data_IF_911432228603
#
_entry.id   IF_911432228603
#
_cell.length_a   1.000
_cell.length_b   1.000
_cell.length_c   1.000
_cell.angle_alpha   90.00
_cell.angle_beta   90.00
_cell.angle_gamma   90.00
#
_symmetry.space_group_name_H-M   'P 1'
#
loop_
_entity.id
_entity.type
_entity.pdbx_description
1 polymer ?
#
# COMPACT_ATOMS: atom_id res chain seq x y z
N UNK A 1 -27.15 -6.47 12.73
CA UNK A 1 -26.56 -7.52 12.71
C UNK A 1 -26.31 -8.20 11.29
N UNK A 2 -27.68 -8.47 10.15
CA UNK A 2 -27.33 -8.62 8.76
C UNK A 2 -26.37 -7.45 8.06
N UNK A 3 -26.77 -6.28 8.13
CA UNK A 3 -25.79 -5.39 7.69
C UNK A 3 -24.52 -5.20 7.68
N UNK A 4 -23.86 -5.15 8.95
CA UNK A 4 -22.70 -5.74 9.46
C UNK A 4 -22.26 -6.80 8.95
N UNK A 5 -22.68 -7.61 8.82
CA UNK A 5 -21.93 -8.73 8.24
C UNK A 5 -22.06 -9.00 6.70
N UNK A 6 -22.98 -8.50 5.90
CA UNK A 6 -23.08 -8.17 4.76
C UNK A 6 -21.32 -7.52 4.20
N UNK A 7 -21.36 -5.88 5.27
CA UNK A 7 -20.41 -5.10 4.53
C UNK A 7 -18.90 -5.94 5.51
N UNK A 8 -18.76 -6.52 6.62
CA UNK A 8 -17.75 -7.09 6.74
C UNK A 8 -17.72 -8.12 5.60
N UNK A 9 -18.49 -8.96 4.85
CA UNK A 9 -18.10 -9.73 3.86
C UNK A 9 -17.76 -8.91 2.92
N UNK A 10 -18.05 -8.12 2.83
CA UNK A 10 -17.79 -6.95 1.04
C UNK A 10 -16.13 -6.76 1.35
N UNK A 11 -16.48 -5.99 2.64
CA UNK A 11 -14.80 -5.77 3.19
C UNK A 11 -13.49 -6.78 3.03
N UNK A 12 -14.16 -7.90 3.27
CA UNK A 12 -13.12 -9.95 3.02
C UNK A 12 -13.22 -10.22 1.55
N UNK A 13 -14.08 -10.05 1.16
CA UNK A 13 -14.12 -10.29 -0.12
C UNK A 13 -13.18 -9.50 -1.16
N UNK A 14 -13.21 -8.38 -0.68
CA UNK A 14 -12.81 -7.38 -1.42
C UNK A 14 -10.97 -7.26 -1.04
N UNK A 15 -10.51 -7.37 0.12
CA UNK A 15 -9.50 -7.84 0.67
C UNK A 15 -8.75 -9.02 0.36
N UNK A 16 -9.66 -9.99 -0.16
CA UNK A 16 -9.38 -11.79 -0.41
C UNK A 16 -9.10 -11.29 -2.50
N UNK A 17 -9.81 -10.76 -2.77
CA UNK A 17 -9.66 -10.27 -4.06
C UNK A 17 -8.45 -9.61 -4.48
N UNK A 18 -7.97 -8.50 -3.62
CA UNK A 18 -6.42 -8.09 -3.60
C UNK A 18 -5.48 -8.83 -2.96
N UNK A 19 -5.59 -9.47 -2.73
CA UNK A 19 -4.53 -10.69 -2.28
C UNK A 19 -4.15 -11.34 -2.81
N UNK A 20 -5.25 -11.91 -4.00
CA UNK A 20 -5.40 -12.81 -4.72
C UNK A 20 -4.66 -12.47 -5.90
N UNK A 21 -5.11 -10.79 -6.16
CA UNK A 21 -4.53 -10.16 -7.76
C UNK A 21 -2.60 -10.02 -7.35
N UNK A 22 -2.30 -10.04 -6.02
CA UNK A 22 -0.86 -9.42 -5.28
C UNK A 22 -0.42 -10.90 -5.34
N UNK A 23 -0.90 -11.82 -5.34
CA UNK A 23 -0.59 -13.37 -5.06
C UNK A 23 -0.15 -13.85 -6.61
N UNK A 24 -0.84 -13.73 -7.68
CA UNK A 24 -0.59 -13.70 -8.91
C UNK A 24 0.34 -13.06 -9.48
N UNK A 25 0.18 -12.05 -9.21
CA UNK A 25 1.50 -10.90 -9.78
C UNK A 25 2.98 -11.71 -9.20
N UNK A 26 3.06 -12.23 -8.17
CA UNK A 26 4.57 -12.91 -7.77
C UNK A 26 4.51 -14.40 -8.13
N UNK A 27 3.34 -14.94 -8.95
CA UNK A 27 3.84 -16.05 -9.62
C UNK A 27 3.87 -15.17 -11.47
N UNK A 28 4.44 -14.61 -12.00
CA UNK A 28 4.40 -13.48 -12.92
C UNK A 28 5.84 -14.26 -13.62
N UNK A 29 6.06 -15.04 -13.82
CA UNK A 29 7.54 -15.74 -14.25
C UNK A 29 8.59 -14.35 -14.71
N UNK A 30 8.00 -13.18 -15.64
CA UNK A 30 8.65 -11.86 -16.11
C UNK A 30 9.07 -11.22 -14.16
N UNK A 31 8.30 -11.51 -13.21
CA UNK A 31 8.52 -10.54 -12.44
C UNK A 31 9.78 -11.65 -11.51
N UNK A 32 9.33 -13.04 -11.05
CA UNK A 32 10.33 -13.66 -10.60
C UNK A 32 11.94 -13.39 -11.16
N UNK A 33 11.61 -13.19 -12.92
CA UNK A 33 13.27 -12.92 -13.28
C UNK A 33 14.12 -12.05 -13.19
N UNK A 34 13.03 -10.77 -13.06
CA UNK A 34 13.14 -9.69 -12.67
C UNK A 34 13.45 -9.40 -11.11
N UNK A 35 13.01 -10.00 -9.94
CA UNK A 35 13.55 -9.92 -8.61
C UNK A 35 15.06 -10.75 -8.43
N UNK A 36 15.08 -12.07 -9.16
CA UNK A 36 16.82 -12.83 -8.79
C UNK A 36 17.79 -11.83 -9.51
N UNK A 37 17.37 -10.83 -10.06
CA UNK A 37 18.69 -9.83 -10.74
C UNK A 37 19.30 -9.17 -9.79
N UNK A 38 20.64 -8.82 -9.29
CA UNK A 38 21.27 -8.16 -8.00
C UNK A 38 21.41 -6.76 -8.44
N UNK A 39 21.93 -6.81 -10.39
CA UNK A 39 21.76 -5.29 -10.40
C UNK A 39 20.43 -5.04 -11.58
N UNK A 40 19.43 -4.22 -11.52
CA UNK A 40 18.88 -3.59 -12.67
C UNK A 40 19.42 -2.52 -13.26
N UNK A 41 19.32 -2.88 -15.07
CA UNK A 41 18.98 -1.62 -15.92
C UNK A 41 18.49 -0.33 -15.48
N UNK A 42 18.28 1.05 -16.26
CA UNK A 42 17.60 1.63 -15.98
C UNK A 42 15.94 1.85 -16.53
N UNK A 43 16.22 0.62 -18.01
CA UNK A 43 14.52 0.04 -18.18
C UNK A 43 14.65 -0.84 -17.53
N UNK A 44 14.81 -1.60 -16.76
CA UNK A 44 14.14 -2.34 -15.74
C UNK A 44 13.35 -1.86 -14.75
N UNK A 45 14.78 -1.13 -14.72
CA UNK A 45 13.60 -0.16 -12.90
C UNK A 45 12.72 1.03 -13.63
N UNK A 46 12.53 1.02 -14.96
CA UNK A 46 11.83 2.09 -15.53
C UNK A 46 10.19 1.06 -15.27
N UNK A 47 10.57 -0.26 -16.00
CA UNK A 47 9.42 -1.24 -15.95
C UNK A 47 8.79 -1.77 -14.81
N UNK A 48 9.68 -2.04 -13.71
CA UNK A 48 9.06 -2.07 -12.12
C UNK A 48 8.44 -1.11 -11.70
N UNK A 49 8.50 0.17 -11.89
CA UNK A 49 8.28 1.28 -11.34
C UNK A 49 6.77 1.50 -11.94
N UNK A 50 6.36 1.20 -13.00
CA UNK A 50 5.30 1.32 -14.02
C UNK A 50 4.56 0.29 -13.54
N UNK A 51 4.77 -1.08 -13.75
CA UNK A 51 4.15 -2.59 -12.59
C UNK A 51 4.06 -2.16 -11.64
N UNK A 52 4.47 -1.29 -10.71
CA UNK A 52 4.06 -1.01 -8.89
C UNK A 52 2.84 0.06 -8.88
N UNK A 53 3.05 0.92 -10.03
CA UNK A 53 2.45 2.18 -10.21
C UNK A 53 1.04 1.42 -10.52
N UNK A 54 1.10 0.66 -11.48
CA UNK A 54 0.01 -0.29 -12.36
C UNK A 54 -1.00 -0.70 -10.84
N UNK A 55 -0.43 -1.18 -10.05
CA UNK A 55 -0.95 -1.62 -8.70
C UNK A 55 -0.84 -0.52 -8.07
N UNK A 56 -0.60 0.05 -7.66
CA UNK A 56 -1.24 1.17 -6.41
C UNK A 56 -2.53 1.76 -7.08
N UNK A 57 -1.97 1.99 -8.22
CA UNK A 57 -3.21 2.61 -8.83
C UNK A 57 -4.82 1.91 -8.75
N UNK A 58 -4.55 0.50 -9.45
CA UNK A 58 -5.39 -0.37 -9.42
C UNK A 58 -5.98 -1.14 -8.23
N UNK A 59 -5.42 -0.79 -6.61
CA UNK A 59 -5.91 -1.31 -5.65
C UNK A 59 -6.37 0.28 -5.32
N UNK A 60 -6.09 1.22 -5.63
CA UNK A 60 -6.88 2.57 -5.35
C UNK A 60 -8.63 2.43 -6.19
N UNK A 61 -8.76 1.98 -6.99
CA UNK A 61 -9.61 1.44 -8.28
C UNK A 61 -10.92 0.34 -7.52
N UNK A 62 -9.62 -0.43 -7.27
CA UNK A 62 -10.93 -1.58 -6.36
C UNK A 62 -10.97 -0.93 -5.05
N UNK A 63 -11.00 -0.29 -4.44
CA UNK A 63 -11.03 -0.02 -3.15
C UNK A 63 -12.49 0.13 -3.04
N UNK A 64 -12.75 -0.46 -1.62
CA UNK A 64 -13.90 -0.14 -0.82
C UNK A 64 -14.72 1.13 -0.32
N UNK A 65 -15.77 1.57 -1.08
CA UNK A 65 -16.00 3.01 -0.17
C UNK A 65 -16.60 3.01 1.18
N UNK A 66 -16.21 3.65 1.97
CA UNK A 66 -16.42 3.30 3.48
C UNK A 66 -17.06 4.90 4.02
N UNK A 67 -18.18 5.17 3.94
CA UNK A 67 -17.84 6.88 5.03
C UNK A 67 -17.43 8.19 4.47
N UNK A 68 -17.50 8.05 3.01
CA UNK A 68 -16.21 9.13 2.45
C UNK A 68 -14.51 8.54 1.98
N UNK A 69 -14.46 7.62 2.49
CA UNK A 69 -12.80 6.69 2.55
C UNK A 69 -13.13 5.89 1.35
N UNK A 70 -11.93 5.74 1.10
CA UNK A 70 -11.72 4.34 0.06
C UNK A 70 -10.31 3.40 0.79
N UNK A 71 -11.02 2.53 1.38
CA UNK A 71 -10.39 1.21 1.87
C UNK A 71 -9.44 0.13 1.04
N UNK A 72 -8.42 0.29 0.36
CA UNK A 72 -7.48 0.12 -0.32
C UNK A 72 -6.22 -0.58 0.83
N UNK A 73 -5.33 -1.36 -0.40
CA UNK A 73 -4.09 -2.05 -0.30
C UNK A 73 -2.70 -1.11 -0.95
N UNK A 74 -3.17 0.06 -1.02
CA UNK A 74 -1.99 1.12 -2.03
C UNK A 74 -0.50 1.08 -1.21
N UNK A 75 -0.63 1.10 -0.31
CA UNK A 75 0.61 1.12 0.51
C UNK A 75 1.70 -0.15 0.64
N UNK A 76 1.34 -1.57 0.63
CA UNK A 76 1.48 -2.21 0.29
C UNK A 76 2.24 -2.44 -1.03
N UNK A 77 1.61 -2.23 -2.27
CA UNK A 77 2.09 -1.91 -3.86
C UNK A 77 3.60 -1.13 -3.46
N UNK A 78 3.29 0.05 -3.12
CA UNK A 78 4.03 1.28 -2.76
C UNK A 78 5.42 0.66 -1.52
N UNK A 79 5.37 0.21 -1.01
CA UNK A 79 6.25 -0.39 0.30
C UNK A 79 6.96 -1.36 -0.43
N UNK A 80 6.18 -2.42 -0.64
CA UNK A 80 7.44 -3.20 -1.42
C UNK A 80 7.91 -3.44 -2.34
N UNK A 81 7.67 -2.35 -3.31
CA UNK A 81 8.36 -1.88 -4.37
C UNK A 81 9.65 -0.87 -4.45
N UNK A 82 9.54 0.07 -2.84
CA UNK A 82 10.59 0.67 -2.71
C UNK A 82 11.94 -0.46 -2.17
N UNK A 83 11.10 -1.47 -1.25
CA UNK A 83 12.22 -2.31 -0.28
C UNK A 83 12.64 -3.13 -1.39
N UNK A 84 12.20 -3.80 -2.47
CA UNK A 84 12.65 -4.42 -2.95
C UNK A 84 13.85 -4.00 -4.74
N UNK A 85 13.23 -3.36 -4.84
CA UNK A 85 13.94 -2.62 -6.17
C UNK A 85 14.58 -0.94 -5.97
N UNK A 86 14.29 -0.42 -4.58
CA UNK A 86 15.31 0.55 -4.28
C UNK A 86 14.40 2.23 -3.95
N UNK A 87 14.62 2.74 -3.45
CA UNK A 87 14.02 4.05 -3.42
C UNK A 87 13.82 4.73 -4.16
N UNK A 88 14.46 4.65 -5.70
CA UNK A 88 13.82 5.72 -6.71
C UNK A 88 12.53 4.73 -6.96
N UNK A 89 12.60 4.15 -7.27
CA UNK A 89 11.21 2.88 -7.19
C UNK A 89 10.14 3.34 -6.65
N UNK A 90 10.61 3.25 -4.88
CA UNK A 90 9.75 3.61 -3.80
C UNK A 90 9.19 5.32 -3.75
N UNK A 91 9.67 5.85 -4.30
CA UNK A 91 9.52 7.35 -4.18
C UNK A 91 8.48 7.90 -5.17
N UNK A 92 8.62 7.31 -6.93
CA UNK A 92 7.94 7.32 -7.97
C UNK A 92 7.01 6.93 -7.98
N UNK A 93 6.97 5.31 -6.99
CA UNK A 93 5.62 4.75 -7.05
C UNK A 93 4.89 5.45 -6.14
N UNK A 94 5.42 5.83 -4.50
CA UNK A 94 4.37 6.60 -3.52
C UNK A 94 3.68 7.80 -4.25
N UNK A 95 5.02 8.56 -4.90
CA UNK A 95 4.22 9.93 -6.09
C UNK A 95 3.29 9.75 -6.81
N UNK A 96 3.62 8.86 -7.77
CA UNK A 96 2.04 8.39 -8.15
C UNK A 96 1.33 8.14 -8.24
N UNK A 97 1.10 7.33 -6.79
CA UNK A 97 0.03 6.78 -6.41
C UNK A 97 -0.59 7.60 -5.22
N UNK A 98 0.09 8.07 -4.35
CA UNK A 98 -0.53 9.86 -3.36
C UNK A 98 -0.92 10.40 -4.67
N UNK A 99 -0.60 10.88 -5.60
CA UNK A 99 -1.45 11.92 -6.43
C UNK A 99 -2.36 11.67 -7.42
N UNK A 100 -2.51 10.68 -7.81
CA UNK A 100 -3.48 10.10 -8.42
C UNK A 100 -4.94 9.35 -7.38
N UNK A 101 -4.59 8.87 -5.89
CA UNK A 101 -5.60 9.20 -5.16
C UNK A 101 -5.85 10.61 -4.69
N UNK A 102 -5.05 11.24 -4.69
CA UNK A 102 -5.90 12.87 -4.30
C UNK A 102 -6.63 13.45 -5.36
N UNK A 103 -6.49 13.30 -6.72
CA UNK A 103 -6.60 13.47 -7.67
C UNK A 103 -8.19 13.42 -8.63
N UNK A 104 -8.12 12.07 -7.74
CA UNK A 104 -9.95 11.28 -8.06
C UNK A 104 -10.81 11.45 -7.14
N UNK A 105 -10.81 12.49 -5.83
CA UNK A 105 -11.26 12.09 -4.85
C UNK A 105 -10.57 13.59 -4.27
N UNK A 106 -10.95 14.86 -4.85
CA UNK A 106 -10.39 15.90 -4.29
C UNK A 106 -11.22 16.50 -3.05
N UNK A 107 -11.70 16.29 -2.66
CA UNK A 107 -12.81 16.29 -1.51
C UNK A 107 -12.90 15.64 -0.93
N UNK A 108 -12.66 14.37 -1.01
CA UNK A 108 -12.17 13.78 -0.04
C UNK A 108 -11.81 13.85 1.30
N UNK A 109 -12.23 13.22 2.29
CA UNK A 109 -11.81 13.15 3.72
C UNK A 109 -10.34 12.99 3.71
N UNK A 110 -10.45 11.33 3.00
CA UNK A 110 -9.09 10.59 3.26
C UNK A 110 -7.82 11.08 1.81
N UNK A 111 -8.30 11.93 1.19
CA UNK A 111 -7.49 12.03 -0.04
C UNK A 111 -6.23 12.77 0.09
N UNK A 112 -5.95 13.65 1.34
CA UNK A 112 -5.02 14.16 1.46
C UNK A 112 -4.00 13.50 2.47
N UNK A 113 -5.09 12.91 3.64
CA UNK A 113 -4.02 11.62 4.65
C UNK A 113 -3.55 10.69 3.61
N UNK A 114 -4.05 10.07 2.52
CA UNK A 114 -3.69 9.30 1.73
C UNK A 114 -2.53 9.43 0.56
N UNK A 115 -2.51 10.59 0.40
CA UNK A 115 -1.70 11.35 -0.54
C UNK A 115 -0.14 11.69 0.22
N UNK A 116 -0.27 12.32 1.73
CA UNK A 116 0.60 12.05 2.30
C UNK A 116 1.65 11.11 2.80
N UNK A 117 0.54 10.18 3.46
CA UNK A 117 1.47 8.76 3.49
C UNK A 117 1.53 7.50 2.20
N UNK A 118 1.18 7.77 1.02
CA UNK A 118 1.68 7.68 0.00
C UNK A 118 3.03 7.45 -0.68
N UNK A 119 3.62 9.52 -0.04
CA UNK A 119 4.90 9.77 -0.14
C UNK A 119 5.87 9.33 0.48
N UNK A 120 4.81 9.10 2.24
CA UNK A 120 6.14 8.63 3.29
C UNK A 120 6.38 7.27 3.00
N UNK A 121 5.58 6.49 2.88
CA UNK A 121 5.68 4.88 2.55
C UNK A 121 6.37 4.31 1.10
N UNK A 122 6.69 4.98 0.01
CA UNK A 122 7.88 5.26 -0.90
C UNK A 122 9.09 6.03 -0.44
N UNK A 123 9.11 6.80 0.40
CA UNK A 123 11.05 7.40 0.98
C UNK A 123 11.33 6.06 1.99
N UNK A 124 10.53 5.83 3.03
CA UNK A 124 10.77 4.60 3.69
C UNK A 124 10.60 3.24 3.58
N UNK A 125 10.21 2.91 2.56
CA UNK A 125 10.58 1.33 1.62
C UNK A 125 11.82 1.72 1.04
N UNK A 126 12.17 2.68 0.48
CA UNK A 126 13.21 3.22 -0.08
C UNK A 126 14.66 2.99 0.67
N UNK A 127 14.08 3.42 2.10
CA UNK A 127 15.77 3.94 3.36
C UNK A 127 15.35 2.34 3.25
N UNK A 128 14.11 1.40 3.55
CA UNK A 128 14.73 0.58 4.17
C UNK A 128 15.06 -0.63 3.40
N UNK A 129 14.74 -0.70 1.84
CA UNK A 129 15.38 -1.38 0.89
C UNK A 129 17.32 -0.99 0.91
N UNK A 130 17.82 0.03 1.28
CA UNK A 130 18.98 0.55 1.07
C UNK A 130 19.59 0.05 2.79
N UNK A 131 19.18 1.00 3.79
CA UNK A 131 19.92 0.40 4.86
C UNK A 131 19.32 -0.61 6.30
N UNK A 132 18.63 -1.88 5.34
CA UNK A 132 18.02 -2.90 6.22
C UNK A 132 18.73 -4.18 5.71
N UNK A 133 19.35 -4.70 6.18
CA UNK A 133 20.23 -6.14 5.98
C UNK A 133 18.78 -7.04 5.03
N UNK A 134 19.17 -7.64 4.01
CA UNK A 134 17.93 -8.57 3.47
C UNK A 134 17.34 -9.36 4.40
N UNK A 135 17.60 -10.23 5.28
CA UNK A 135 17.21 -10.87 6.13
C UNK A 135 16.52 -10.61 7.18
N UNK A 136 16.23 -8.99 7.39
CA UNK A 136 15.25 -8.11 8.41
C UNK A 136 14.40 -7.72 7.59
N UNK A 137 14.58 -7.16 6.16
CA UNK A 137 13.42 -6.60 5.46
C UNK A 137 12.00 -6.32 5.55
N UNK A 138 12.03 -8.36 5.59
CA UNK A 138 10.45 -8.37 5.88
C UNK A 138 10.12 -8.09 7.07
N UNK A 139 10.53 -8.02 8.21
CA UNK A 139 9.89 -7.52 9.32
C UNK A 139 10.08 -5.92 9.62
N UNK A 140 10.56 -5.33 8.76
CA UNK A 140 11.13 -3.69 8.82
C UNK A 140 9.89 -3.27 7.94
N UNK A 141 9.49 -4.08 6.91
CA UNK A 141 8.60 -3.71 5.92
C UNK A 141 7.21 -3.89 6.63
N UNK A 142 6.96 -4.97 7.43
CA UNK A 142 5.56 -4.80 8.15
C UNK A 142 5.67 -3.52 8.80
N UNK A 143 6.54 -3.39 9.79
CA UNK A 143 6.38 -2.32 10.84
C UNK A 143 6.58 -1.37 10.45
N UNK A 144 7.41 -0.53 9.13
CA UNK A 144 6.97 0.39 8.53
C UNK A 144 5.48 0.49 8.01
N UNK A 145 4.83 -0.24 7.38
CA UNK A 145 3.62 -0.73 7.12
C UNK A 145 2.65 0.15 7.53
N UNK A 146 2.92 -0.95 8.98
CA UNK A 146 1.85 -0.84 10.25
C UNK A 146 2.25 1.37 10.58
N UNK A 147 3.39 1.17 10.66
CA UNK A 147 3.31 3.04 10.93
C UNK A 147 2.85 3.89 9.93
N UNK A 148 2.92 3.87 8.67
CA UNK A 148 2.18 4.25 7.22
C UNK A 148 0.84 4.56 7.66
N UNK A 149 0.03 2.88 7.59
CA UNK A 149 -1.52 2.95 7.92
C UNK A 149 -1.62 3.55 9.71
N UNK A 150 -0.95 3.62 10.03
CA UNK A 150 -1.36 4.45 11.54
C UNK A 150 -1.66 6.09 11.53
N UNK A 151 -0.70 6.68 10.79
CA UNK A 151 -0.34 7.62 10.52
C UNK A 151 -1.35 8.14 9.47
N UNK A 152 -1.31 7.16 8.81
CA UNK A 152 -2.84 7.86 8.03
C UNK A 152 -4.26 7.72 8.60
N UNK A 153 -4.53 7.14 9.57
CA UNK A 153 -5.42 6.91 10.65
C UNK A 153 -5.31 8.30 11.29
N UNK A 154 -4.04 8.48 12.23
CA UNK A 154 -4.21 9.64 12.47
C UNK A 154 -4.66 11.44 12.09
N UNK A 155 -3.99 10.90 10.78
CA UNK A 155 -4.63 11.92 9.40
C UNK A 155 -5.39 12.03 9.02
N UNK A 156 -6.78 11.14 9.02
CA UNK A 156 -7.86 10.69 8.74
C UNK A 156 -8.64 11.55 9.84
N UNK A 157 -8.31 11.78 11.61
CA UNK A 157 -9.44 12.07 12.25
C UNK A 157 -8.87 13.55 12.32
N UNK A 158 -7.32 13.62 12.41
CA UNK A 158 -7.24 15.42 12.20
C UNK A 158 -7.93 16.33 11.13
N UNK A 159 -7.80 15.46 9.82
CA UNK A 159 -8.19 16.20 8.61
C UNK A 159 -10.16 16.09 8.47
N UNK A 160 -10.41 15.46 8.87
CA UNK A 160 -12.10 15.16 9.23
C UNK A 160 -12.26 16.88 9.37
N UNK A 161 -13.43 17.04 8.80
CA UNK A 161 -14.45 18.03 8.95
C UNK A 161 -15.21 18.47 10.54
N UNK A 162 -15.25 16.69 10.88
CA UNK A 162 -16.14 16.97 12.57
C UNK A 162 -14.72 15.55 12.82
N UNK A 163 -14.39 15.95 14.11
CA UNK A 163 -13.75 14.45 14.78
C UNK A 163 -14.57 13.28 14.78
N UNK A 164 -16.29 13.21 15.25
CA UNK A 164 -17.14 12.38 15.34
C UNK A 164 -16.90 11.29 14.03
N UNK A 165 -16.89 12.26 12.90
CA UNK A 165 -16.56 11.67 11.46
C UNK A 165 -15.25 10.57 11.45
N UNK A 166 -13.80 11.59 11.86
CA UNK A 166 -12.86 10.62 11.60
C UNK A 166 -12.84 9.56 12.47
N UNK A 167 -13.18 9.19 13.73
CA UNK A 167 -13.06 8.45 14.30
C UNK A 167 -14.24 7.22 13.94
N UNK A 168 -15.39 7.71 13.22
CA UNK A 168 -16.10 6.92 12.76
C UNK A 168 -15.39 6.05 11.43
N UNK A 169 -15.00 6.84 10.68
CA UNK A 169 -13.66 6.25 9.39
C UNK A 169 -12.99 5.24 9.91
N UNK A 170 -12.20 5.83 11.16
CA UNK A 170 -11.43 5.11 11.54
C UNK A 170 -11.31 3.89 12.03
N UNK A 171 -12.51 3.43 12.98
CA UNK A 171 -13.38 2.51 13.50
C UNK A 171 -13.36 1.65 12.68
N UNK A 172 -14.30 1.85 11.51
CA UNK A 172 -14.26 0.60 10.42
C UNK A 172 -13.44 0.37 9.44
N UNK A 173 -12.12 1.24 9.77
CA UNK A 173 -11.26 0.86 8.66
C UNK A 173 -9.75 0.75 9.01
N UNK A 174 -9.70 1.31 10.38
CA UNK A 174 -8.17 1.52 10.91
C UNK A 174 -7.51 0.25 11.02
N UNK A 175 -8.42 -0.84 11.98
CA UNK A 175 -7.61 -2.27 12.38
C UNK A 175 -7.19 -2.99 10.73
N UNK A 176 -8.20 -3.10 9.83
CA UNK A 176 -7.90 -4.29 8.90
C UNK A 176 -6.67 -3.35 7.87
N UNK A 177 -6.38 -2.39 7.90
CA UNK A 177 -5.16 -1.61 6.87
C UNK A 177 -4.05 -1.41 7.78
N UNK A 178 -3.96 -1.65 8.84
CA UNK A 178 -3.26 -1.95 9.68
C UNK A 178 -2.75 -3.22 9.72
N UNK A 179 -3.48 -4.27 10.09
CA UNK A 179 -3.15 -5.66 9.88
C UNK A 179 -2.81 -5.92 8.35
N UNK A 180 -3.21 -5.47 7.81
CA UNK A 180 -3.19 -5.62 5.85
C UNK A 180 -1.99 -5.58 5.53
N UNK A 181 -0.79 -4.41 6.22
CA UNK A 181 0.26 -4.44 5.97
C UNK A 181 1.41 -5.46 6.38
N UNK A 182 0.77 -6.90 6.98
CA UNK A 182 1.25 -7.66 7.23
C UNK A 182 2.00 -8.59 5.98
N UNK A 183 0.88 -8.27 4.78
CA UNK A 183 1.28 -8.81 3.96
C UNK A 183 2.63 -8.40 2.84
N UNK A 184 3.23 -6.82 3.23
CA UNK A 184 4.13 -6.35 2.45
C UNK A 184 5.56 -7.35 3.00
N UNK A 185 5.72 -7.85 4.41
CA UNK A 185 6.50 -8.90 4.93
C UNK A 185 6.20 -10.21 4.07
N UNK A 186 5.73 -10.74 3.51
CA UNK A 186 5.31 -11.91 3.17
C UNK A 186 5.74 -11.98 1.86
N UNK A 187 5.51 -10.25 0.60
CA UNK A 187 5.89 -10.39 -0.77
C UNK A 187 7.65 -10.55 -0.57
N UNK A 188 7.85 -9.63 0.68
CA UNK A 188 9.46 -9.53 1.08
C UNK A 188 10.10 -10.73 1.18
N UNK A 189 9.31 -11.50 1.87
CA UNK A 189 10.06 -12.81 2.42
C UNK A 189 10.03 -13.42 1.01
N UNK A 190 8.83 -14.06 0.08
CA UNK A 190 8.57 -14.56 -0.87
C UNK A 190 9.58 -14.07 -1.90
N UNK A 191 9.40 -13.05 -2.43
CA UNK A 191 10.67 -12.59 -3.32
C UNK A 191 12.33 -12.78 -3.04
N UNK A 192 12.57 -13.35 -1.56
CA UNK A 192 13.88 -12.99 -1.28
C UNK A 192 14.50 -14.70 -1.01
N UNK A 193 13.30 -15.00 -0.50
CA UNK A 193 13.85 -16.70 -0.55
C UNK A 193 14.01 -17.08 -1.92
#
# INVERSE_FOLDING_TARGET
MHEIFTMLLAVFDRAALMLICLFFLIRLRLFRELLHKSAHTPKELLAVTAIFSLFALFSTWSGVPVEGSLVNVRIIAVMSGGILFGPWVGAIVGAIAGVHRYLIDIDGVTAVPCFITSIVAGLLSGFIGRKVPKAQRWKAGILAGMLCETLTMILVVVWAPSFALGIDIVSKIGIPMILGSVCIGFIVLLVQS
#
